data_IF_811793038138
#
_entry.id   IF_811793038138
#
_cell.length_a   1.000
_cell.length_b   1.000
_cell.length_c   1.000
_cell.angle_alpha   90.00
_cell.angle_beta   90.00
_cell.angle_gamma   90.00
#
_symmetry.space_group_name_H-M   'P 1'
#
loop_
_entity.id
_entity.type
_entity.pdbx_description
1 polymer ?
#
# COMPACT_ATOMS: atom_id res chain seq x y z
N UNK A 1 9.17 -38.11 9.54
CA UNK A 1 9.47 -36.88 8.93
C UNK A 1 9.85 -36.21 8.18
N UNK A 2 10.11 -35.90 6.96
CA UNK A 2 11.07 -35.22 5.89
C UNK A 2 11.33 -33.47 7.29
N UNK A 3 12.47 -33.18 7.22
CA UNK A 3 12.63 -32.03 7.96
C UNK A 3 13.74 -31.28 6.78
N UNK A 4 13.94 -31.54 5.76
CA UNK A 4 15.08 -31.12 5.25
C UNK A 4 14.59 -29.49 4.79
N UNK A 5 13.09 -29.16 4.53
CA UNK A 5 13.28 -28.05 4.11
C UNK A 5 13.24 -27.23 5.23
N UNK A 6 12.48 -27.22 6.05
CA UNK A 6 12.83 -26.52 7.71
C UNK A 6 13.97 -26.26 8.37
N UNK A 7 15.02 -27.42 8.20
CA UNK A 7 16.32 -27.34 8.22
C UNK A 7 17.20 -26.29 7.80
N UNK A 8 16.96 -26.05 6.14
CA UNK A 8 17.34 -25.07 5.05
C UNK A 8 16.85 -24.06 5.82
N UNK A 9 15.49 -23.51 6.12
CA UNK A 9 14.96 -22.64 6.10
C UNK A 9 16.03 -22.05 7.82
N UNK A 10 15.95 -22.56 8.62
CA UNK A 10 16.37 -22.54 9.67
C UNK A 10 17.81 -22.12 9.79
N UNK A 11 18.50 -22.71 8.50
CA UNK A 11 20.55 -22.38 8.82
C UNK A 11 20.28 -20.94 7.59
N UNK A 12 19.39 -20.91 7.06
CA UNK A 12 19.50 -19.39 6.28
C UNK A 12 19.04 -18.35 7.34
N UNK A 13 18.31 -18.71 8.25
CA UNK A 13 17.46 -17.84 9.23
C UNK A 13 18.86 -17.17 10.13
N UNK A 14 19.50 -18.26 10.71
CA UNK A 14 20.43 -18.03 11.00
C UNK A 14 22.09 -17.29 10.72
N UNK A 15 21.88 -17.79 9.41
CA UNK A 15 23.47 -17.28 8.93
C UNK A 15 23.71 -15.33 9.10
N UNK A 16 24.94 -14.93 9.28
CA UNK A 16 25.27 -13.82 8.91
C UNK A 16 24.89 -13.08 7.41
N UNK A 17 24.33 -12.20 7.60
CA UNK A 17 23.83 -11.51 6.28
C UNK A 17 23.93 -10.34 6.09
N UNK A 18 23.94 -9.38 4.93
CA UNK A 18 24.06 -7.94 4.64
C UNK A 18 22.13 -7.50 5.10
N UNK A 19 22.56 -6.49 6.08
CA UNK A 19 21.16 -5.56 6.17
C UNK A 19 20.18 -4.68 5.30
N UNK A 20 19.63 -4.97 5.23
CA UNK A 20 18.53 -4.00 4.53
C UNK A 20 17.39 -3.25 5.45
N UNK A 21 17.26 -1.98 5.45
CA UNK A 21 16.58 -0.82 5.99
C UNK A 21 15.21 -0.67 5.45
N UNK A 22 14.47 -0.94 5.93
CA UNK A 22 12.95 -0.77 5.53
C UNK A 22 12.01 0.05 6.32
N UNK A 23 11.34 1.06 6.21
CA UNK A 23 10.15 1.62 7.08
C UNK A 23 9.06 1.28 6.92
N UNK A 24 8.31 0.92 8.13
CA UNK A 24 7.08 0.71 8.16
C UNK A 24 6.65 2.03 8.93
N UNK A 25 5.91 2.39 8.10
CA UNK A 25 4.62 3.55 8.80
C UNK A 25 3.34 3.54 9.03
N UNK A 26 2.83 3.47 10.05
CA UNK A 26 1.76 3.31 10.67
C UNK A 26 1.19 3.60 11.54
N UNK A 27 -0.05 3.62 11.93
CA UNK A 27 -0.79 3.96 13.65
C UNK A 27 -0.37 3.43 14.77
N UNK A 28 -0.42 1.95 14.67
CA UNK A 28 -0.05 1.44 15.67
C UNK A 28 1.33 0.84 15.77
N UNK A 29 2.39 1.53 15.26
CA UNK A 29 3.26 1.13 15.43
C UNK A 29 4.15 0.85 16.97
N UNK A 30 3.57 1.34 17.95
CA UNK A 30 3.75 1.21 19.65
C UNK A 30 3.12 -0.43 20.09
N UNK A 31 2.13 -0.97 19.13
CA UNK A 31 1.60 -1.87 19.49
C UNK A 31 2.21 -3.43 18.55
N UNK A 32 3.58 -3.81 19.20
CA UNK A 32 4.30 -4.72 18.53
C UNK A 32 3.03 -5.63 17.69
N UNK A 33 1.96 -6.15 18.40
CA UNK A 33 1.11 -6.84 17.94
C UNK A 33 0.23 -6.67 16.54
N UNK A 34 0.24 -5.48 16.51
CA UNK A 34 -0.67 -4.39 15.36
C UNK A 34 -0.26 -4.72 13.59
N UNK A 35 0.90 -5.22 13.51
CA UNK A 35 1.59 -5.22 12.31
C UNK A 35 2.13 -6.44 12.24
N UNK A 36 2.29 -7.57 12.83
CA UNK A 36 2.89 -8.77 12.89
C UNK A 36 2.83 -9.61 12.05
N UNK A 37 1.72 -9.64 11.13
CA UNK A 37 1.59 -10.54 9.79
C UNK A 37 2.55 -9.72 8.99
N UNK A 38 2.82 -8.34 8.66
CA UNK A 38 3.69 -7.51 8.06
C UNK A 38 4.79 -8.34 8.60
N UNK A 39 5.52 -7.88 9.66
CA UNK A 39 6.69 -8.24 10.19
C UNK A 39 6.81 -9.57 10.04
N UNK A 40 6.64 -10.09 10.10
CA UNK A 40 7.01 -12.01 9.75
C UNK A 40 7.28 -12.10 7.94
N UNK A 41 6.05 -11.13 7.42
CA UNK A 41 6.25 -11.65 6.12
C UNK A 41 7.37 -11.06 5.50
N UNK A 42 8.34 -9.69 6.12
CA UNK A 42 9.41 -8.97 5.94
C UNK A 42 10.86 -10.12 6.18
N UNK A 43 10.36 -10.58 7.49
CA UNK A 43 11.63 -11.72 7.77
C UNK A 43 11.38 -12.61 6.99
N UNK A 44 10.39 -13.81 6.62
CA UNK A 44 10.12 -14.71 5.38
C UNK A 44 11.01 -14.17 4.20
N UNK A 45 11.14 -13.16 3.29
CA UNK A 45 11.28 -12.63 2.64
C UNK A 45 12.36 -12.41 2.49
N UNK A 46 13.56 -11.78 3.37
CA UNK A 46 14.39 -11.33 4.32
C UNK A 46 15.41 -13.02 3.93
N UNK A 47 14.97 -14.04 4.56
CA UNK A 47 15.27 -15.27 4.66
C UNK A 47 15.42 -16.17 3.07
N UNK A 48 14.97 -15.81 2.32
CA UNK A 48 14.52 -16.35 0.62
C UNK A 48 15.54 -15.61 -0.20
N UNK A 49 15.77 -14.03 -0.02
CA UNK A 49 17.13 -12.80 -0.58
C UNK A 49 17.99 -12.97 0.19
N UNK A 50 18.44 -13.77 1.63
CA UNK A 50 19.92 -13.99 2.23
C UNK A 50 19.95 -12.75 2.64
N UNK A 51 19.22 -11.47 3.28
CA UNK A 51 19.41 -11.06 3.72
C UNK A 51 18.41 -10.63 5.36
N UNK A 52 19.24 -9.47 5.81
CA UNK A 52 18.34 -9.47 7.39
C UNK A 52 17.14 -8.02 6.88
N UNK A 53 16.29 -8.09 7.23
CA UNK A 53 15.38 -6.64 7.04
C UNK A 53 15.41 -6.07 8.36
N UNK A 54 15.93 -4.95 8.76
CA UNK A 54 15.65 -4.25 9.76
C UNK A 54 14.70 -3.34 9.72
N UNK A 55 13.42 -3.66 10.19
CA UNK A 55 11.83 -2.88 9.95
C UNK A 55 12.44 -1.90 10.75
N UNK A 56 12.30 -0.43 11.15
CA UNK A 56 12.35 0.39 10.98
C UNK A 56 11.35 1.35 11.31
N UNK A 57 10.16 1.29 12.36
CA UNK A 57 8.81 0.98 12.64
C UNK A 57 8.73 2.70 13.01
N UNK A 58 7.59 3.53 12.33
CA UNK A 58 7.87 4.87 12.52
C UNK A 58 6.00 5.20 12.57
N UNK A 59 5.72 6.35 13.79
CA UNK A 59 4.59 6.58 14.19
C UNK A 59 3.98 7.17 12.94
N UNK A 60 2.96 7.27 12.18
CA UNK A 60 2.76 8.26 11.36
C UNK A 60 2.38 9.57 11.66
N UNK A 61 1.66 9.58 12.91
CA UNK A 61 1.64 10.83 13.48
C UNK A 61 2.59 11.95 14.07
N UNK A 62 3.76 11.04 13.47
CA UNK A 62 5.07 11.89 14.17
C UNK A 62 5.52 12.40 12.82
N UNK A 63 5.40 11.74 11.80
CA UNK A 63 6.02 12.35 10.64
C UNK A 63 5.39 13.56 9.77
N UNK A 64 5.99 14.56 9.63
CA UNK A 64 6.08 15.40 9.00
C UNK A 64 6.62 16.14 7.52
N UNK A 65 6.55 17.10 6.87
CA UNK A 65 7.10 17.80 6.07
C UNK A 65 8.23 18.07 6.16
N UNK A 66 8.32 18.58 8.06
CA UNK A 66 9.74 19.34 8.68
C UNK A 66 10.92 17.84 8.50
N UNK A 67 10.36 16.86 8.64
CA UNK A 67 10.58 15.95 9.53
C UNK A 67 11.20 14.52 8.36
N UNK A 68 10.50 14.70 7.66
CA UNK A 68 10.22 13.14 6.54
C UNK A 68 11.60 12.84 6.64
N UNK A 69 12.68 13.75 5.77
CA UNK A 69 14.16 13.41 5.44
C UNK A 69 14.53 12.67 6.93
N UNK A 70 14.31 13.47 7.83
CA UNK A 70 15.28 12.55 9.29
C UNK A 70 14.66 10.78 9.42
N UNK A 71 13.66 11.07 9.13
CA UNK A 71 12.70 9.93 9.54
C UNK A 71 13.18 9.02 8.52
N UNK A 72 13.32 8.89 7.04
CA UNK A 72 13.13 8.20 6.08
C UNK A 72 14.32 8.11 5.14
N UNK A 73 15.51 9.26 5.45
CA UNK A 73 16.41 9.17 4.54
C UNK A 73 16.83 8.09 4.73
N UNK A 74 16.89 7.37 5.69
CA UNK A 74 18.09 5.84 5.84
C UNK A 74 17.37 4.89 5.19
N UNK A 75 16.62 4.76 5.20
CA UNK A 75 15.44 3.57 4.42
C UNK A 75 16.18 3.06 2.69
N UNK A 76 15.58 2.14 2.17
CA UNK A 76 15.91 1.13 1.30
C UNK A 76 14.90 1.24 0.46
N UNK A 77 13.52 1.47 1.37
CA UNK A 77 11.99 1.14 1.15
C UNK A 77 11.36 1.75 1.93
N UNK A 78 9.79 1.61 1.58
CA UNK A 78 9.10 2.29 2.35
C UNK A 78 7.64 1.68 2.17
N UNK A 79 6.87 0.87 3.54
CA UNK A 79 5.94 0.13 3.49
C UNK A 79 4.86 1.40 4.30
N UNK A 80 3.67 1.81 3.85
CA UNK A 80 2.75 2.32 4.10
C UNK A 80 1.36 1.40 4.92
N UNK A 81 1.30 0.81 5.95
CA UNK A 81 0.23 -0.03 6.46
C UNK A 81 -0.83 0.41 5.68
N UNK A 82 -1.76 -0.70 6.34
CA UNK A 82 -3.19 -0.59 5.66
C UNK A 82 -3.35 0.33 7.71
N UNK A 83 -4.83 0.67 7.87
CA UNK A 83 -5.38 1.31 9.30
C UNK A 83 -6.94 1.66 8.65
N UNK A 84 -7.00 2.45 9.46
CA UNK A 84 -8.33 3.18 9.59
C UNK A 84 -8.72 4.14 10.62
N UNK A 85 -9.95 4.97 10.05
CA UNK A 85 -9.82 6.06 10.93
C UNK A 85 -8.88 7.63 10.42
N UNK A 86 -9.17 8.71 10.58
CA UNK A 86 -8.45 9.75 10.34
C UNK A 86 -7.08 10.24 10.74
N UNK A 87 -6.94 9.55 11.77
CA UNK A 87 -5.58 9.68 12.59
C UNK A 87 -4.66 9.47 11.74
N UNK A 88 -3.41 9.95 11.64
CA UNK A 88 -2.10 9.37 11.33
C UNK A 88 -2.34 9.87 9.42
N UNK A 89 -2.93 10.18 8.83
CA UNK A 89 -3.30 9.93 7.58
C UNK A 89 -2.61 11.07 6.87
N UNK A 90 -2.00 12.50 7.35
CA UNK A 90 -1.14 13.34 7.08
C UNK A 90 0.43 12.78 6.68
N UNK A 91 0.89 12.06 8.06
CA UNK A 91 2.11 11.74 7.95
C UNK A 91 2.62 10.22 6.73
N UNK A 92 1.32 9.84 6.29
CA UNK A 92 1.29 8.75 5.24
C UNK A 92 1.28 9.56 4.61
N UNK A 93 0.54 10.14 3.88
CA UNK A 93 0.54 10.81 2.89
C UNK A 93 2.21 11.55 2.44
N UNK A 94 2.93 12.23 3.48
CA UNK A 94 3.96 12.77 3.73
C UNK A 94 4.88 11.39 3.36
N UNK A 95 4.96 10.63 3.71
CA UNK A 95 5.23 9.41 3.39
C UNK A 95 5.68 8.75 1.83
N UNK A 96 4.16 8.90 1.53
CA UNK A 96 3.73 8.68 0.08
C UNK A 96 4.82 9.55 -1.11
N UNK A 97 4.51 10.55 -0.57
CA UNK A 97 5.15 12.13 -1.29
C UNK A 97 6.97 11.98 -0.97
N UNK A 98 7.22 11.49 0.20
CA UNK A 98 8.61 11.30 0.01
C UNK A 98 9.41 10.16 -1.15
N UNK A 99 8.97 8.62 -0.35
CA UNK A 99 9.18 7.82 -1.86
C UNK A 99 9.13 8.12 -3.23
N UNK A 100 7.67 8.76 -3.84
CA UNK A 100 7.59 9.36 -4.94
C UNK A 100 8.66 9.96 -5.30
N UNK A 101 8.87 11.04 -4.59
CA UNK A 101 9.66 12.22 -5.15
C UNK A 101 10.77 12.07 -4.86
N UNK A 102 11.52 11.38 -4.02
CA UNK A 102 13.09 10.56 -3.88
C UNK A 102 13.50 9.45 -4.26
N UNK A 103 12.28 8.68 -5.11
CA UNK A 103 12.80 7.54 -6.10
C UNK A 103 13.08 6.48 -5.06
N UNK A 104 12.81 6.06 -3.93
CA UNK A 104 12.40 5.43 -2.81
C UNK A 104 11.18 3.95 -2.84
N UNK A 105 12.08 2.67 -3.16
CA UNK A 105 11.08 2.21 -3.54
C UNK A 105 9.59 2.12 -2.47
N UNK A 106 8.86 1.98 -2.87
CA UNK A 106 7.24 1.94 -1.95
C UNK A 106 6.52 0.44 -2.28
N UNK A 107 5.58 0.48 -1.07
CA UNK A 107 4.50 -0.85 -1.05
C UNK A 107 3.09 -0.15 -0.02
N UNK A 108 2.15 -0.02 -0.86
CA UNK A 108 1.38 0.64 0.03
C UNK A 108 -0.13 -0.69 -0.19
N UNK A 109 -0.14 -0.99 1.25
CA UNK A 109 -1.16 -1.65 1.84
C UNK A 109 -2.52 -1.35 1.72
N UNK A 110 -3.56 -1.64 1.25
CA UNK A 110 -4.81 -1.35 1.82
C UNK A 110 -5.26 0.39 2.03
N UNK A 111 -5.21 0.74 2.90
CA UNK A 111 -5.01 2.07 3.17
C UNK A 111 -3.58 3.08 2.35
N UNK A 112 -3.13 2.28 2.40
CA UNK A 112 -1.44 2.59 2.15
C UNK A 112 -1.72 3.15 0.38
N UNK A 113 -2.27 2.11 -0.31
CA UNK A 113 -2.61 2.53 -1.17
C UNK A 113 -3.69 3.36 -1.87
N UNK A 114 -4.61 3.51 -0.77
CA UNK A 114 -5.37 4.88 -1.08
C UNK A 114 -4.50 6.57 -0.66
N UNK A 115 -4.04 6.35 0.42
CA UNK A 115 -2.49 7.16 0.01
C UNK A 115 -2.18 7.59 -0.70
N UNK A 116 -1.15 6.51 -1.49
CA UNK A 116 -1.12 6.85 -2.43
C UNK A 116 -2.15 7.45 -3.71
N UNK A 117 -3.19 7.07 -4.00
CA UNK A 117 -3.92 7.50 -4.78
C UNK A 117 -4.26 8.99 -4.47
N UNK A 118 -4.31 9.75 -3.07
CA UNK A 118 -4.97 10.54 -2.64
C UNK A 118 -3.38 11.56 -2.62
N UNK A 119 -1.92 11.32 -2.35
CA UNK A 119 -1.12 11.68 -2.26
C UNK A 119 -1.07 12.49 -4.12
N UNK A 120 -1.03 11.54 -5.14
CA UNK A 120 -0.60 11.39 -6.22
C UNK A 120 -2.02 12.80 -6.77
N UNK A 121 -2.98 12.85 -6.85
CA UNK A 121 -4.27 13.41 -7.16
C UNK A 121 -3.81 15.15 -6.61
N UNK A 122 -3.69 14.90 -5.29
CA UNK A 122 -2.97 15.74 -4.62
C UNK A 122 -1.61 17.04 -5.68
N UNK A 123 -0.60 15.95 -5.96
CA UNK A 123 0.70 16.89 -6.09
C UNK A 123 0.82 16.48 -7.41
N UNK A 124 0.75 15.49 -8.42
CA UNK A 124 0.98 15.57 -9.41
C UNK A 124 -0.54 15.94 -10.63
N UNK A 125 -1.72 15.64 -10.10
CA UNK A 125 -2.81 15.81 -10.98
C UNK A 125 -2.93 17.66 -10.43
N UNK A 126 -2.77 17.66 -9.46
CA UNK A 126 -2.85 19.72 -8.80
C UNK A 126 -4.71 20.01 -8.13
N UNK A 127 -5.15 18.21 -8.02
CA UNK A 127 -6.56 18.71 -7.53
C UNK A 127 -6.28 18.69 -5.96
N UNK A 128 -6.30 20.05 -5.64
CA UNK A 128 -5.83 20.42 -4.15
C UNK A 128 -7.26 20.20 -3.79
N UNK A 129 -7.03 19.59 -2.30
CA UNK A 129 -8.47 18.93 -1.38
C UNK A 129 -8.77 18.02 -1.61
N UNK A 130 -8.01 17.11 -2.93
CA UNK A 130 -8.32 15.58 -3.15
C UNK A 130 -8.41 14.61 -1.77
N UNK A 131 -9.38 13.64 -1.59
CA UNK A 131 -9.46 12.75 -0.21
C UNK A 131 -9.72 11.61 -0.56
N UNK A 132 -10.56 11.03 0.74
CA UNK A 132 -11.54 10.01 0.68
C UNK A 132 -12.56 10.50 0.91
N UNK A 133 -13.55 9.98 1.20
CA UNK A 133 -14.40 10.42 1.79
C UNK A 133 -15.13 9.59 2.93
N UNK A 134 -14.28 8.55 3.40
CA UNK A 134 -14.27 8.33 4.61
C UNK A 134 -13.85 9.26 5.48
N UNK A 135 -12.94 10.28 4.96
CA UNK A 135 -12.56 11.38 5.83
C UNK A 135 -12.73 12.66 5.58
N UNK A 136 -12.90 13.12 4.65
CA UNK A 136 -13.69 14.34 4.30
C UNK A 136 -14.63 14.53 3.30
N UNK A 137 -16.02 14.05 4.06
CA UNK A 137 -17.20 14.08 3.21
C UNK A 137 -17.24 15.09 2.43
N UNK A 138 -16.77 16.18 2.22
CA UNK A 138 -17.21 17.79 1.59
C UNK A 138 -15.75 17.80 0.38
N UNK A 139 -15.02 16.97 0.25
CA UNK A 139 -13.53 16.88 -0.50
C UNK A 139 -14.34 17.44 -2.42
N UNK A 140 -14.14 18.09 -2.20
CA UNK A 140 -14.41 18.56 -4.07
C UNK A 140 -13.80 17.29 -5.17
N UNK A 141 -12.72 16.88 -4.60
CA UNK A 141 -12.59 15.73 -5.55
C UNK A 141 -12.18 14.24 -4.67
N UNK A 142 -13.37 13.48 -4.36
CA UNK A 142 -13.46 11.94 -3.87
C UNK A 142 -12.96 10.97 -4.42
N UNK A 143 -11.34 10.88 -4.72
CA UNK A 143 -10.63 9.74 -5.30
C UNK A 143 -10.70 8.52 -4.55
N UNK A 144 -10.83 8.62 -3.50
CA UNK A 144 -11.21 7.16 -2.78
C UNK A 144 -12.87 7.49 -2.56
N UNK A 145 -13.87 6.52 -2.82
CA UNK A 145 -15.37 6.86 -1.89
C UNK A 145 -16.30 5.43 -2.43
N UNK A 146 -17.37 5.21 -1.37
CA UNK A 146 -18.22 4.31 -1.64
C UNK A 146 -18.44 4.35 -2.64
N UNK A 147 -18.28 3.23 -3.09
CA UNK A 147 -19.51 2.67 -4.89
C UNK A 147 -20.49 3.01 -4.29
N UNK A 148 -21.35 3.65 -5.45
CA UNK A 148 -22.81 3.80 -5.83
C UNK A 148 -24.04 3.01 -5.14
N UNK A 149 -23.39 1.66 -5.59
CA UNK A 149 -24.21 0.35 -5.23
C UNK A 149 -23.87 0.33 -3.06
N UNK A 150 -22.76 0.22 -2.77
CA UNK A 150 -22.50 0.55 -1.07
C UNK A 150 -23.43 1.63 -0.85
N UNK A 151 -23.22 2.75 -1.13
CA UNK A 151 -23.71 4.13 -0.92
C UNK A 151 -25.74 3.64 -0.26
N UNK A 152 -26.21 3.09 -1.65
CA UNK A 152 -27.64 2.42 -1.36
C UNK A 152 -28.02 1.45 -0.65
N UNK A 153 -27.06 0.60 0.24
CA UNK A 153 -26.95 -0.21 1.23
C UNK A 153 -26.11 0.41 2.52
N UNK A 154 -25.92 1.25 2.92
CA UNK A 154 -25.09 1.65 4.05
C UNK A 154 -25.35 1.66 4.96
N UNK A 155 -26.64 2.46 4.87
CA UNK A 155 -28.00 1.97 5.92
C UNK A 155 -28.10 0.88 6.72
N UNK A 156 -27.93 -0.30 5.28
CA UNK A 156 -28.04 -1.58 6.13
C UNK A 156 -26.61 -2.23 6.65
N UNK A 157 -25.60 -1.65 6.72
CA UNK A 157 -24.55 -2.28 7.28
C UNK A 157 -23.46 -3.21 6.35
N UNK A 158 -24.45 -3.27 4.82
CA UNK A 158 -23.67 -3.95 4.12
C UNK A 158 -22.71 -4.00 2.93
N UNK A 159 -21.74 -2.56 3.25
CA UNK A 159 -20.69 -2.02 2.50
C UNK A 159 -19.14 -2.69 2.77
N UNK A 160 -19.23 -3.74 3.59
CA UNK A 160 -17.44 -4.45 4.10
C UNK A 160 -17.45 -5.21 2.48
N UNK A 161 -16.23 -5.18 2.16
CA UNK A 161 -15.33 -6.15 1.20
C UNK A 161 -14.87 -6.93 1.89
N UNK A 162 -15.05 -8.36 2.44
CA UNK A 162 -14.53 -9.19 3.10
C UNK A 162 -14.43 -10.46 2.49
N UNK A 163 -13.15 -11.29 2.17
CA UNK A 163 -12.97 -12.42 1.74
C UNK A 163 -12.02 -12.82 0.81
N UNK A 164 -12.00 -13.25 -0.51
CA UNK A 164 -10.96 -13.65 -1.31
C UNK A 164 -11.76 -13.32 -2.71
N UNK A 165 -10.95 -12.55 -3.51
CA UNK A 165 -11.77 -11.48 -4.50
C UNK A 165 -10.55 -11.79 -5.91
N UNK A 166 -10.91 -12.22 -7.09
CA UNK A 166 -10.70 -12.42 -8.20
C UNK A 166 -9.40 -10.80 -8.88
N UNK A 167 -8.39 -10.66 -8.91
CA UNK A 167 -7.83 -9.51 -9.25
C UNK A 167 -6.76 -9.86 -10.60
N UNK A 168 -7.00 -9.45 -12.21
CA UNK A 168 -6.65 -9.46 -13.38
C UNK A 168 -5.33 -8.78 -13.45
N UNK A 169 -3.89 -9.06 -13.51
CA UNK A 169 -2.97 -8.10 -13.84
C UNK A 169 -2.51 -7.72 -15.21
N UNK A 170 -2.28 -6.76 -15.20
CA UNK A 170 -2.06 -6.21 -16.43
C UNK A 170 -0.74 -6.61 -17.12
N UNK A 171 -1.02 -6.99 -18.53
CA UNK A 171 0.38 -7.31 -18.69
C UNK A 171 1.53 -6.07 -18.94
N UNK A 172 2.86 -6.57 -19.12
CA UNK A 172 3.80 -5.98 -18.74
C UNK A 172 3.90 -4.89 -17.46
N UNK A 173 3.12 -5.49 -16.32
CA UNK A 173 3.08 -4.65 -15.29
C UNK A 173 3.97 -5.51 -14.04
N UNK A 174 4.57 -3.98 -12.93
CA UNK A 174 5.54 -5.37 -12.07
C UNK A 174 4.29 -6.03 -11.19
N UNK A 175 3.30 -5.66 -11.02
CA UNK A 175 2.64 -7.08 -9.96
C UNK A 175 2.52 -8.15 -11.03
N UNK A 176 2.07 -8.47 -12.01
CA UNK A 176 2.12 -9.53 -13.17
C UNK A 176 3.71 -10.53 -13.03
N UNK A 177 5.02 -9.31 -12.89
CA UNK A 177 6.04 -10.02 -13.27
C UNK A 177 6.63 -10.62 -11.93
N UNK A 178 5.74 -10.18 -10.47
CA UNK A 178 6.06 -10.79 -9.12
C UNK A 178 5.21 -11.62 -9.12
N UNK A 179 3.91 -11.74 -9.89
CA UNK A 179 3.35 -12.99 -9.44
C UNK A 179 3.24 -14.06 -10.44
N UNK A 180 4.11 -14.02 -11.47
CA UNK A 180 4.01 -14.68 -12.43
C UNK A 180 3.11 -15.20 -13.01
N UNK A 181 1.34 -14.69 -13.05
CA UNK A 181 0.59 -15.06 -13.27
C UNK A 181 -0.52 -14.01 -13.87
N UNK A 182 -1.32 -14.44 -14.46
CA UNK A 182 -2.62 -13.10 -14.98
C UNK A 182 -3.55 -12.56 -14.54
N UNK A 183 -3.81 -13.70 -13.42
CA UNK A 183 -4.90 -13.42 -12.74
C UNK A 183 -4.73 -13.76 -11.10
N UNK A 184 -4.84 -13.45 -10.50
CA UNK A 184 -4.41 -13.77 -8.98
C UNK A 184 -6.00 -13.62 -8.03
N UNK A 185 -5.44 -14.32 -6.84
CA UNK A 185 -6.91 -14.00 -5.75
C UNK A 185 -6.43 -13.59 -4.10
N UNK A 186 -6.53 -12.70 -3.88
CA UNK A 186 -6.32 -11.82 -2.47
C UNK A 186 -6.98 -11.62 -1.78
N UNK A 187 -7.10 -11.32 -0.52
CA UNK A 187 -7.77 -11.10 0.88
C UNK A 187 -7.79 -9.82 0.95
N UNK A 188 -9.65 -9.54 1.11
CA UNK A 188 -9.67 -8.08 1.36
C UNK A 188 -10.93 -8.06 2.73
N UNK A 189 -10.56 -6.58 3.22
CA UNK A 189 -11.21 -6.43 4.77
C UNK A 189 -11.22 -4.65 4.69
N UNK A 190 -11.60 -4.14 3.37
CA UNK A 190 -12.24 -3.07 3.51
C UNK A 190 -13.29 -2.00 3.04
N UNK A 191 -13.46 -0.96 2.82
CA UNK A 191 -14.93 -0.61 2.38
C UNK A 191 -15.04 0.15 0.76
N UNK A 192 -14.15 1.32 0.75
CA UNK A 192 -13.82 2.20 0.47
C UNK A 192 -12.90 2.00 -0.85
N UNK A 193 -13.12 1.97 -2.11
CA UNK A 193 -12.41 1.94 -3.46
C UNK A 193 -11.84 2.91 -4.22
N UNK A 194 -11.43 3.06 -4.93
CA UNK A 194 -10.49 3.80 -5.92
C UNK A 194 -12.18 5.00 -7.06
N UNK A 195 -12.07 5.96 -6.74
CA UNK A 195 -13.31 6.41 -7.51
C UNK A 195 -13.42 6.55 -9.26
N UNK A 196 -14.03 5.15 -9.48
CA UNK A 196 -14.10 5.05 -11.37
C UNK A 196 -14.37 6.07 -12.35
N UNK A 197 -14.90 7.21 -11.68
CA UNK A 197 -15.06 8.54 -12.37
C UNK A 197 -13.78 9.39 -12.41
N UNK A 198 -13.04 9.03 -11.35
CA UNK A 198 -11.57 10.04 -11.67
C UNK A 198 -10.35 8.57 -12.04
N UNK A 199 -10.83 7.99 -12.27
CA UNK A 199 -9.48 7.06 -12.44
C UNK A 199 -9.28 6.98 -14.15
N UNK A 200 -9.74 7.60 -14.93
CA UNK A 200 -9.51 7.96 -16.25
C UNK A 200 -8.53 9.02 -16.07
N UNK A 201 -9.07 10.01 -15.34
CA UNK A 201 -8.44 11.40 -15.01
C UNK A 201 -6.79 10.94 -14.53
N UNK A 202 -6.30 10.34 -13.25
CA UNK A 202 -5.21 9.87 -12.99
C UNK A 202 -4.69 8.94 -13.28
N UNK A 203 -5.10 8.31 -14.64
CA UNK A 203 -4.77 7.35 -15.77
C UNK A 203 -3.85 8.46 -16.41
N UNK A 204 -4.55 9.64 -17.18
CA UNK A 204 -4.01 10.68 -17.82
C UNK A 204 -2.75 11.32 -17.36
N UNK A 205 -2.53 11.30 -16.34
CA UNK A 205 -1.36 11.93 -15.27
C UNK A 205 -0.37 11.16 -15.29
N UNK A 206 -0.57 9.81 -15.69
CA UNK A 206 0.68 8.79 -15.36
C UNK A 206 0.47 7.41 -14.32
N UNK A 207 -0.54 7.38 -13.10
CA UNK A 207 -1.15 6.43 -12.15
C UNK A 207 -1.36 5.27 -13.19
N UNK A 208 -1.08 4.26 -13.23
CA UNK A 208 -1.17 2.83 -13.47
C UNK A 208 -2.01 2.20 -12.91
N UNK A 209 -3.25 1.69 -13.52
CA UNK A 209 -4.02 0.65 -12.97
C UNK A 209 -3.94 -1.04 -13.35
N UNK A 210 -3.07 -1.53 -12.83
CA UNK A 210 -2.63 -2.79 -13.00
C UNK A 210 -3.25 -3.52 -12.11
N UNK A 211 -3.57 -3.75 -11.24
CA UNK A 211 -4.61 -4.81 -11.05
C UNK A 211 -6.13 -4.58 -10.94
N UNK A 212 -7.26 -5.51 -11.41
CA UNK A 212 -7.92 -4.91 -11.47
C UNK A 212 -9.47 -6.25 -11.03
N UNK A 213 -10.36 -5.88 -10.42
CA UNK A 213 -11.24 -7.31 -10.07
C UNK A 213 -12.37 -6.74 -11.45
N UNK A 214 -12.72 -7.06 -12.91
CA UNK A 214 -12.97 -7.24 -13.45
C UNK A 214 -14.40 -7.16 -13.74
N UNK A 215 -15.01 -7.86 -12.81
CA UNK A 215 -16.37 -8.45 -12.42
C UNK A 215 -16.99 -7.03 -11.57
N UNK A 216 -16.04 -6.71 -11.21
CA UNK A 216 -17.14 -5.52 -10.10
C UNK A 216 -16.68 -4.29 -10.74
N UNK A 217 -15.38 -4.07 -11.72
CA UNK A 217 -14.98 -2.72 -12.39
C UNK A 217 -14.03 -2.43 -11.13
N UNK A 218 -13.70 -2.58 -10.26
CA UNK A 218 -12.87 -2.56 -9.18
C UNK A 218 -10.81 -2.19 -9.77
N UNK A 219 -10.59 -1.50 -9.03
CA UNK A 219 -8.97 -0.95 -8.75
C UNK A 219 -8.22 -1.90 -7.54
N UNK A 220 -7.44 -2.88 -7.66
CA UNK A 220 -7.15 -3.31 -6.87
C UNK A 220 -5.70 -3.43 -6.31
N UNK A 221 -4.36 -2.79 -7.59
CA UNK A 221 -2.82 -2.26 -7.38
C UNK A 221 -3.07 -0.82 -8.30
N UNK A 222 -2.31 -0.60 -8.01
CA UNK A 222 -1.68 1.12 -8.79
C UNK A 222 -0.33 0.83 -8.81
N UNK A 223 0.21 1.07 -9.46
CA UNK A 223 1.57 1.97 -10.04
C UNK A 223 1.91 3.01 -10.65
N UNK A 224 3.13 3.17 -10.61
CA UNK A 224 3.78 4.67 -11.48
C UNK A 224 4.72 4.04 -12.08
N UNK A 225 5.01 4.03 -13.49
CA UNK A 225 5.47 3.53 -14.29
C UNK A 225 7.32 3.97 -14.28
N UNK A 226 7.15 5.90 -14.09
CA UNK A 226 7.80 6.15 -14.40
C UNK A 226 9.24 6.42 -12.64
N UNK A 227 8.49 5.53 -11.48
CA UNK A 227 9.39 5.50 -10.73
C UNK A 227 9.98 3.89 -10.85
N UNK A 228 11.34 3.86 -9.47
CA UNK A 228 11.87 2.82 -9.77
C UNK A 228 11.03 1.45 -9.13
N UNK A 229 10.14 1.30 -8.33
CA UNK A 229 9.72 0.67 -7.60
C UNK A 229 8.38 1.40 -6.50
N UNK A 230 7.01 1.19 -7.82
CA UNK A 230 6.11 1.45 -6.68
C UNK A 230 4.86 1.14 -7.21
N UNK A 231 4.15 0.54 -5.68
CA UNK A 231 2.93 -0.67 -5.52
C UNK A 231 2.37 -0.49 -4.54
#
# INVERSE_FOLDING_TARGET
PDLESWNSFLIRLKEPKPTVRIALVGKYVTHQDAYKSISESFMLAGVENGVDVDLKLILSDDVTAENVNEKLGDVSGILVAPGFGERGIDGKLEAVRYARENGVPFFGICLGMQCAVIEFARNVCNWEGAHSTEFDEDTPHPVIDLMEEQKRIADKGGTMRLGSYDCHLLEGSLARTIYDQDEVKERHRHRFEVNNVLRYKLREHGMNFTGLNLARDLVEIVELPDHPWFI
#
